data_IF_927979414271
#
_entry.id   IF_927979414271
#
_cell.length_a   1.000
_cell.length_b   1.000
_cell.length_c   1.000
_cell.angle_alpha   90.00
_cell.angle_beta   90.00
_cell.angle_gamma   90.00
#
_symmetry.space_group_name_H-M   'P 1'
#
loop_
_entity.id
_entity.type
_entity.pdbx_description
1 polymer ?
#
# COMPACT_ATOMS: atom_id res chain seq x y z
N UNK A 1 35.09 -28.97 -55.09
CA UNK A 1 35.13 -29.21 -53.58
C UNK A 1 35.08 -27.60 -52.82
N UNK A 2 34.49 -27.46 -51.26
CA UNK A 2 34.16 -26.34 -50.30
C UNK A 2 32.61 -26.18 -50.82
N UNK A 3 31.61 -26.90 -50.35
CA UNK A 3 30.66 -26.08 -50.66
C UNK A 3 29.88 -26.46 -48.72
N UNK A 4 30.65 -27.18 -48.17
CA UNK A 4 30.32 -27.81 -47.03
C UNK A 4 30.19 -26.92 -45.60
N UNK A 5 30.66 -25.75 -45.65
CA UNK A 5 31.43 -25.02 -44.18
C UNK A 5 30.27 -24.57 -43.74
N UNK A 6 29.28 -23.85 -44.49
CA UNK A 6 28.35 -22.30 -43.59
C UNK A 6 26.91 -23.02 -43.20
N UNK A 7 26.44 -24.02 -42.63
CA UNK A 7 25.42 -24.39 -42.15
C UNK A 7 25.49 -24.68 -40.45
N UNK A 8 26.66 -24.61 -40.02
CA UNK A 8 27.11 -24.80 -38.45
C UNK A 8 27.17 -23.66 -37.83
N UNK A 9 27.10 -22.41 -38.53
CA UNK A 9 27.53 -21.38 -37.30
C UNK A 9 25.89 -20.52 -37.20
N UNK A 10 24.76 -20.94 -38.09
CA UNK A 10 23.72 -20.00 -37.74
C UNK A 10 22.77 -20.86 -36.79
N UNK A 11 23.10 -22.16 -36.63
CA UNK A 11 22.20 -22.73 -35.46
C UNK A 11 22.65 -22.18 -34.02
N UNK A 12 23.77 -21.67 -33.81
CA UNK A 12 24.14 -21.16 -32.69
C UNK A 12 23.84 -19.82 -32.24
N UNK A 13 23.17 -18.92 -33.62
CA UNK A 13 22.49 -17.76 -32.78
C UNK A 13 20.80 -17.87 -32.57
N UNK A 14 20.51 -19.02 -32.95
CA UNK A 14 18.83 -19.12 -32.69
C UNK A 14 18.42 -19.78 -31.13
N UNK A 15 19.58 -20.02 -30.02
CA UNK A 15 19.52 -20.24 -28.80
C UNK A 15 19.62 -18.88 -28.17
N UNK A 16 20.37 -18.49 -28.04
CA UNK A 16 20.88 -17.06 -27.50
C UNK A 16 19.28 -15.95 -26.70
N UNK A 17 18.61 -16.10 -27.99
CA UNK A 17 17.15 -15.32 -27.74
C UNK A 17 15.97 -16.08 -26.85
N UNK A 18 16.37 -17.08 -26.45
CA UNK A 18 15.37 -17.93 -25.67
C UNK A 18 15.54 -18.22 -24.47
N UNK A 19 17.36 -18.19 -24.16
CA UNK A 19 17.52 -18.05 -22.53
C UNK A 19 18.01 -16.23 -22.50
N UNK A 20 17.51 -15.50 -23.20
CA UNK A 20 17.26 -13.85 -22.64
C UNK A 20 15.99 -13.74 -22.10
N UNK A 21 15.16 -14.44 -22.78
CA UNK A 21 13.61 -14.57 -21.99
C UNK A 21 13.79 -15.12 -20.77
N UNK A 22 13.75 -16.76 -20.80
CA UNK A 22 14.10 -17.47 -19.09
C UNK A 22 14.26 -16.63 -18.42
N UNK A 23 15.37 -15.74 -18.30
CA UNK A 23 15.70 -14.67 -17.25
C UNK A 23 14.51 -13.48 -17.32
N UNK A 24 13.73 -13.46 -17.81
CA UNK A 24 12.67 -11.82 -17.51
C UNK A 24 11.97 -12.84 -17.22
N UNK A 25 11.06 -14.18 -17.31
CA UNK A 25 10.06 -14.65 -16.62
C UNK A 25 10.29 -15.35 -15.29
N UNK A 26 11.67 -15.47 -14.64
CA UNK A 26 11.57 -16.25 -13.58
C UNK A 26 11.70 -14.47 -12.22
N UNK A 27 11.42 -13.22 -12.83
CA UNK A 27 11.45 -12.47 -11.78
C UNK A 27 9.92 -11.93 -11.46
N UNK A 28 8.84 -12.36 -12.55
CA UNK A 28 7.59 -12.28 -12.01
C UNK A 28 7.08 -12.75 -10.61
N UNK A 29 7.75 -12.56 -9.37
CA UNK A 29 7.44 -12.63 -8.06
C UNK A 29 5.64 -12.45 -8.27
N UNK A 30 5.04 -13.34 -7.16
CA UNK A 30 3.49 -13.99 -7.35
C UNK A 30 2.54 -12.77 -8.00
N UNK A 31 1.83 -12.64 -8.67
CA UNK A 31 0.95 -11.43 -8.93
C UNK A 31 -0.14 -10.82 -8.25
N UNK A 32 0.57 -9.91 -8.03
CA UNK A 32 -0.22 -8.84 -6.77
C UNK A 32 -1.97 -8.82 -7.04
N UNK A 33 -2.72 -9.31 -6.24
CA UNK A 33 -3.88 -9.36 -6.78
C UNK A 33 -4.49 -7.47 -6.86
N UNK A 34 -4.77 -7.03 -7.91
CA UNK A 34 -5.66 -5.97 -8.07
C UNK A 34 -5.72 -4.90 -7.00
N UNK A 35 -6.66 -5.53 -6.28
CA UNK A 35 -7.43 -5.22 -4.87
C UNK A 35 -6.54 -4.57 -4.01
N UNK A 36 -5.34 -5.19 -3.80
CA UNK A 36 -4.17 -5.06 -2.87
C UNK A 36 -3.54 -3.86 -3.13
N UNK A 37 -3.12 -3.91 -4.67
CA UNK A 37 -2.74 -2.61 -5.08
C UNK A 37 -3.13 -1.24 -5.18
N UNK A 38 -4.70 -1.37 -4.64
CA UNK A 38 -5.69 -0.56 -4.75
C UNK A 38 -5.53 0.12 -3.07
N UNK A 39 -6.02 -0.78 -1.96
CA UNK A 39 -5.69 -0.40 -1.18
C UNK A 39 -4.40 0.09 -0.93
N UNK A 40 -3.36 -0.34 -1.16
CA UNK A 40 -2.15 0.18 -1.10
C UNK A 40 -1.65 2.11 -1.28
N UNK A 41 -2.22 1.95 -2.38
CA UNK A 41 -2.13 3.01 -3.60
C UNK A 41 -3.12 3.93 -2.44
N UNK A 42 -4.88 3.77 -1.73
CA UNK A 42 -5.15 4.15 -1.09
C UNK A 42 -4.87 4.81 0.27
N UNK A 43 -3.74 3.18 1.04
CA UNK A 43 -3.15 3.96 1.97
C UNK A 43 -2.15 4.69 2.10
N UNK A 44 -1.25 5.13 0.99
CA UNK A 44 -0.18 5.69 0.54
C UNK A 44 -0.56 7.15 0.52
N UNK A 45 -1.84 7.69 -0.32
CA UNK A 45 -2.27 8.83 -0.65
C UNK A 45 -3.15 9.45 0.14
N UNK A 46 -4.18 8.75 1.49
CA UNK A 46 -4.47 8.97 2.68
C UNK A 46 -3.22 9.55 3.84
N UNK A 47 -2.05 8.67 3.78
CA UNK A 47 -1.46 9.02 4.44
C UNK A 47 -0.42 10.68 3.71
N UNK A 48 -0.43 10.92 2.89
CA UNK A 48 0.24 12.15 2.36
C UNK A 48 -0.90 12.74 2.33
N UNK A 49 -2.26 12.48 2.32
CA UNK A 49 -3.08 13.67 2.92
C UNK A 49 -3.26 14.34 4.25
N UNK A 50 -3.11 13.32 5.27
CA UNK A 50 -2.51 13.07 6.62
C UNK A 50 -1.41 13.95 6.94
N UNK A 51 0.08 14.21 6.38
CA UNK A 51 1.08 14.83 6.51
C UNK A 51 0.88 16.03 5.78
N UNK A 52 -0.09 16.81 4.65
CA UNK A 52 -0.24 17.87 4.43
C UNK A 52 -0.96 18.70 5.23
N UNK A 53 -2.03 18.00 5.87
CA UNK A 53 -3.34 18.67 6.81
C UNK A 53 -2.27 18.81 8.10
N UNK A 54 -1.44 17.78 8.42
CA UNK A 54 -0.62 18.15 9.82
C UNK A 54 -0.10 19.23 9.31
N UNK A 55 0.85 19.23 8.37
CA UNK A 55 2.03 20.30 7.97
C UNK A 55 1.65 21.85 8.35
N UNK A 56 0.38 21.97 7.74
CA UNK A 56 -0.14 23.23 7.39
C UNK A 56 -0.64 23.88 8.95
N UNK A 57 -1.11 22.79 10.00
CA UNK A 57 -1.63 23.16 11.07
C UNK A 57 0.11 23.92 12.23
N UNK A 58 0.46 22.92 11.52
CA UNK A 58 2.14 23.37 12.51
C UNK A 58 3.21 25.09 12.19
N UNK A 59 2.08 25.76 11.12
CA UNK A 59 2.08 27.16 10.73
C UNK A 59 1.55 27.57 11.77
N UNK A 60 0.51 27.49 12.15
CA UNK A 60 -0.53 28.31 13.46
C UNK A 60 -0.01 28.24 14.82
N UNK A 61 0.86 28.41 15.32
CA UNK A 61 1.71 27.96 16.64
C UNK A 61 0.87 28.77 17.97
N UNK A 62 -0.21 29.23 17.60
CA UNK A 62 -1.16 29.56 18.56
C UNK A 62 -1.74 29.39 19.73
N UNK A 63 -1.93 27.80 19.61
CA UNK A 63 -2.26 27.04 20.72
C UNK A 63 -1.87 25.44 20.80
N UNK A 64 -1.13 25.21 22.14
CA UNK A 64 -0.83 23.76 22.50
C UNK A 64 -1.69 22.89 21.87
N UNK A 65 -3.06 22.79 22.07
CA UNK A 65 -3.59 22.06 21.17
C UNK A 65 -3.97 21.69 20.00
N UNK A 66 -3.44 22.52 19.08
CA UNK A 66 -3.23 22.63 17.49
C UNK A 66 -1.96 22.09 17.52
N UNK A 67 -0.76 22.10 18.26
CA UNK A 67 0.85 21.54 17.84
C UNK A 67 0.45 19.87 17.93
N UNK A 68 -0.75 19.80 19.06
CA UNK A 68 -0.72 18.30 19.64
C UNK A 68 -1.48 17.66 18.39
N UNK A 69 -2.68 17.93 18.30
CA UNK A 69 -3.83 17.07 17.59
C UNK A 69 -2.29 17.39 15.70
N UNK A 70 -1.70 18.61 15.44
CA UNK A 70 -1.27 18.56 14.23
C UNK A 70 -0.34 17.33 14.43
N UNK A 71 0.63 17.02 15.78
CA UNK A 71 1.85 16.28 15.52
C UNK A 71 1.12 14.82 15.78
N UNK A 72 -0.14 14.41 15.47
CA UNK A 72 -1.01 12.98 15.48
C UNK A 72 -1.24 12.69 14.00
N UNK A 73 -1.16 13.72 13.46
CA UNK A 73 -1.52 13.84 11.96
C UNK A 73 -0.78 13.63 11.58
N UNK A 74 0.46 14.50 11.82
CA UNK A 74 2.02 13.77 11.11
C UNK A 74 2.14 12.14 11.19
N UNK A 75 1.76 11.76 12.92
CA UNK A 75 2.34 10.43 13.13
C UNK A 75 1.40 9.50 11.92
N UNK A 76 0.11 9.63 12.28
CA UNK A 76 -0.48 8.58 11.39
C UNK A 76 -0.39 8.61 10.20
N UNK A 77 -0.26 9.93 9.64
CA UNK A 77 0.28 9.89 8.24
C UNK A 77 1.35 8.71 7.58
N UNK A 78 2.63 8.94 8.04
CA UNK A 78 3.95 8.51 8.28
C UNK A 78 3.37 7.00 8.14
N UNK A 79 2.51 6.38 9.63
CA UNK A 79 2.57 5.60 9.39
C UNK A 79 1.58 4.56 8.51
N UNK A 80 0.68 5.35 7.74
CA UNK A 80 0.03 5.06 7.03
C UNK A 80 0.70 4.53 5.68
N UNK A 81 1.84 5.58 5.25
CA UNK A 81 2.93 4.77 4.11
C UNK A 81 3.48 3.80 4.45
N UNK A 82 4.01 3.70 5.74
CA UNK A 82 4.68 2.62 5.91
C UNK A 82 4.00 0.96 6.15
N UNK A 83 2.97 1.60 6.68
CA UNK A 83 2.04 0.26 6.71
C UNK A 83 1.39 0.05 5.20
N UNK A 84 1.36 0.58 4.44
CA UNK A 84 1.08 0.51 2.59
C UNK A 84 2.29 -0.06 2.23
N UNK A 85 3.28 0.84 2.23
CA UNK A 85 4.75 0.07 1.88
C UNK A 85 4.80 -1.27 2.28
N UNK A 86 4.82 -1.47 3.40
CA UNK A 86 4.38 -3.35 4.52
C UNK A 86 3.52 -3.76 3.45
N UNK A 87 1.81 -3.60 3.25
CA UNK A 87 1.35 -4.19 2.22
C UNK A 87 1.40 -4.23 1.49
N UNK A 88 2.11 -3.55 0.09
CA UNK A 88 2.69 -3.61 -1.04
C UNK A 88 3.47 -4.58 -0.53
N UNK A 89 4.69 -5.37 0.11
CA UNK A 89 5.59 -6.33 0.37
C UNK A 89 5.05 -7.26 0.74
N UNK A 90 3.69 -7.81 1.15
CA UNK A 90 3.22 -9.12 1.79
C UNK A 90 3.40 -9.04 3.25
N UNK A 91 3.99 -7.99 4.13
CA UNK A 91 4.09 -8.27 5.41
C UNK A 91 2.95 -8.20 6.31
N UNK A 92 2.94 -9.41 7.18
CA UNK A 92 1.48 -9.65 7.94
C UNK A 92 1.25 -8.81 8.84
N UNK A 93 2.42 -7.89 9.54
CA UNK A 93 2.28 -6.97 10.60
C UNK A 93 1.40 -5.86 9.99
N UNK A 94 2.02 -5.47 8.84
CA UNK A 94 1.35 -4.59 7.93
C UNK A 94 -0.55 -4.59 7.31
N UNK A 95 -0.70 -6.18 7.25
CA UNK A 95 -1.66 -6.19 7.26
C UNK A 95 -2.93 -5.84 8.32
N UNK A 96 -2.10 -6.29 9.66
CA UNK A 96 -2.57 -5.97 11.01
C UNK A 96 -2.66 -4.19 11.07
N UNK A 97 -1.74 -4.07 10.81
CA UNK A 97 -1.62 -2.12 10.94
C UNK A 97 -2.63 -1.17 10.35
N UNK A 98 -2.66 -1.54 9.01
CA UNK A 98 -3.90 -0.93 8.06
C UNK A 98 -5.01 -1.00 8.56
N UNK A 99 -5.22 -2.66 8.88
CA UNK A 99 -6.73 -2.96 9.91
C UNK A 99 -6.81 -1.78 11.31
N UNK A 100 -5.95 -1.98 11.75
CA UNK A 100 -5.88 -1.34 13.46
C UNK A 100 -5.58 0.41 12.90
N UNK A 101 -4.89 1.06 12.27
CA UNK A 101 -4.81 2.77 11.61
C UNK A 101 -5.90 2.76 10.98
N UNK A 102 -6.94 2.48 10.00
CA UNK A 102 -8.03 2.95 9.55
C UNK A 102 -9.11 2.50 10.88
N UNK A 103 -9.07 1.53 11.53
CA UNK A 103 -10.10 1.67 12.92
C UNK A 103 -10.05 2.73 13.52
N UNK A 104 -8.99 3.08 14.38
CA UNK A 104 -8.46 4.24 14.57
C UNK A 104 -9.02 5.49 14.06
N UNK A 105 -8.61 5.96 12.84
CA UNK A 105 -9.20 6.67 11.61
C UNK A 105 -10.34 6.86 12.16
N UNK A 106 -11.00 6.16 11.61
CA UNK A 106 -12.58 5.96 11.05
C UNK A 106 -13.30 6.43 12.66
N UNK A 107 -12.75 6.00 14.24
CA UNK A 107 -12.67 6.07 14.92
C UNK A 107 -12.79 7.84 15.24
N UNK A 108 -11.58 8.59 15.22
CA UNK A 108 -11.62 9.61 15.34
C UNK A 108 -12.39 10.60 14.19
N UNK A 109 -13.04 9.96 12.81
CA UNK A 109 -13.59 10.54 12.09
C UNK A 109 -15.37 10.65 12.51
N UNK A 110 -15.48 9.75 13.10
CA UNK A 110 -16.95 9.74 13.40
C UNK A 110 -17.37 10.44 14.95
N UNK A 111 -15.96 10.51 15.76
CA UNK A 111 -16.34 11.36 17.13
C UNK A 111 -16.26 13.43 16.61
N UNK A 112 -15.45 12.80 15.61
CA UNK A 112 -15.68 14.71 15.28
C UNK A 112 -16.59 15.11 14.35
N UNK A 113 -17.40 14.09 13.76
CA UNK A 113 -18.66 14.58 12.93
C UNK A 113 -20.14 14.63 14.83
N UNK A 114 -19.70 13.71 15.65
CA UNK A 114 -20.52 13.45 16.94
C UNK A 114 -20.68 14.98 17.86
N UNK A 115 -19.59 15.60 17.75
CA UNK A 115 -18.96 16.83 18.35
C UNK A 115 -19.19 17.60 17.56
N UNK A 116 -20.16 17.75 16.53
CA UNK A 116 -21.03 18.88 15.33
C UNK A 116 -19.36 19.94 15.26
N UNK A 117 -18.42 20.21 15.55
CA UNK A 117 -17.47 20.99 15.42
C UNK A 117 -16.90 20.97 13.52
N UNK A 118 -17.26 19.62 12.89
CA UNK A 118 -17.19 20.23 11.47
C UNK A 118 -19.08 19.89 10.99
N UNK A 119 -19.56 20.74 10.22
CA UNK A 119 -20.44 20.65 9.72
C UNK A 119 -20.33 18.95 8.52
N UNK A 120 -20.80 18.34 8.28
CA UNK A 120 -21.40 17.07 7.17
C UNK A 120 -20.80 17.58 6.08
N UNK A 121 -19.48 17.34 5.73
CA UNK A 121 -18.64 18.04 4.21
C UNK A 121 -18.26 16.62 3.68
N UNK A 122 -18.60 16.75 2.15
CA UNK A 122 -18.45 15.14 1.28
C UNK A 122 -17.19 14.58 1.86
N UNK A 123 -16.16 15.51 2.01
CA UNK A 123 -14.27 15.18 3.00
C UNK A 123 -14.43 13.90 3.62
N UNK A 124 -15.38 14.08 4.80
CA UNK A 124 -15.50 13.27 5.63
C UNK A 124 -16.00 11.97 5.43
N UNK A 125 -17.21 12.05 4.40
CA UNK A 125 -17.66 11.22 4.00
C UNK A 125 -17.50 9.84 3.51
N UNK A 126 -16.43 10.66 2.13
CA UNK A 126 -15.77 10.16 2.00
C UNK A 126 -14.31 9.55 2.61
N UNK A 127 -13.40 10.10 3.23
CA UNK A 127 -12.91 9.38 4.40
C UNK A 127 -13.33 8.10 5.03
N UNK A 128 -14.76 8.12 5.54
CA UNK A 128 -15.10 7.00 6.72
C UNK A 128 -15.52 6.04 5.52
N UNK A 129 -15.89 6.08 4.27
CA UNK A 129 -16.06 5.00 3.09
C UNK A 129 -14.39 4.86 2.93
N UNK A 130 -13.43 5.44 2.78
CA UNK A 130 -12.10 4.71 2.45
C UNK A 130 -11.99 3.76 3.43
N UNK A 131 -11.87 4.45 4.49
CA UNK A 131 -11.31 3.57 5.81
C UNK A 131 -12.03 2.39 6.09
N UNK A 132 -13.53 2.44 5.82
CA UNK A 132 -14.36 1.14 5.96
C UNK A 132 -13.94 -0.03 4.97
N UNK A 133 -13.53 0.50 3.34
CA UNK A 133 -13.59 -0.29 2.26
C UNK A 133 -12.41 -0.80 2.51
N UNK A 134 -10.90 -0.49 3.23
CA UNK A 134 -9.86 -1.28 3.53
C UNK A 134 -10.18 -1.67 4.60
N UNK A 135 -10.74 -2.09 5.76
CA UNK A 135 -11.08 -2.46 6.76
C UNK A 135 -11.94 -3.98 6.05
N UNK A 136 -13.01 -3.21 5.39
CA UNK A 136 -13.51 -4.47 4.94
C UNK A 136 -12.82 -5.56 4.10
N UNK A 137 -12.32 -5.30 3.23
CA UNK A 137 -11.41 -5.78 2.07
C UNK A 137 -10.48 -6.96 3.03
N UNK A 138 -9.77 -6.06 4.01
CA UNK A 138 -8.57 -6.78 4.55
C UNK A 138 -9.35 -8.12 5.56
N UNK A 139 -10.35 -7.94 5.73
CA UNK A 139 -10.55 -8.59 6.82
C UNK A 139 -11.24 -9.92 6.25
N UNK A 140 -11.07 -9.63 4.51
CA UNK A 140 -11.87 -11.41 3.55
C UNK A 140 -10.96 -12.57 4.06
N UNK A 141 -11.61 -14.07 4.23
CA UNK A 141 -10.21 -14.71 4.67
C UNK A 141 -9.39 -15.36 3.86
N UNK A 142 -9.71 -14.88 2.00
CA UNK A 142 -9.04 -14.79 1.03
C UNK A 142 -7.80 -14.33 1.16
N UNK A 143 -8.04 -13.17 1.48
CA UNK A 143 -6.95 -12.16 1.79
C UNK A 143 -6.20 -12.59 2.91
N UNK A 144 -6.44 -12.66 3.91
CA UNK A 144 -5.85 -13.66 4.96
C UNK A 144 -4.91 -14.41 4.72
N UNK A 145 -5.53 -15.32 3.90
CA UNK A 145 -4.72 -17.11 3.57
C UNK A 145 -3.84 -16.56 2.52
N UNK A 146 -3.89 -14.96 1.39
CA UNK A 146 -2.80 -15.26 0.65
C UNK A 146 -1.88 -14.87 1.40
N UNK A 147 -2.01 -13.17 2.79
CA UNK A 147 -0.59 -13.34 3.26
C UNK A 147 0.04 -14.13 4.45
N UNK A 148 -0.79 -15.14 4.93
CA UNK A 148 -0.70 -16.56 4.99
C UNK A 148 1.22 -17.45 4.73
N UNK A 149 0.24 -17.55 3.70
CA UNK A 149 1.28 -18.06 2.24
C UNK A 149 2.39 -17.00 1.35
N UNK A 150 2.20 -16.09 1.41
CA UNK A 150 3.19 -15.15 0.79
C UNK A 150 4.29 -14.34 2.21
N UNK A 151 3.82 -14.38 2.69
CA UNK A 151 4.55 -14.09 4.28
C UNK A 151 5.72 -15.02 4.64
N UNK A 152 5.04 -16.32 4.84
CA UNK A 152 6.51 -17.14 5.09
C UNK A 152 7.40 -17.42 4.31
N UNK A 153 7.39 -17.06 2.67
CA UNK A 153 8.58 -17.34 2.38
C UNK A 153 9.35 -15.80 1.88
N UNK A 154 9.40 -14.93 2.79
CA UNK A 154 10.33 -13.93 2.61
C UNK A 154 10.68 -13.27 4.14
N UNK A 155 10.35 -14.62 4.95
CA UNK A 155 11.31 -14.22 5.97
C UNK A 155 12.39 -15.60 6.26
N UNK A 156 12.29 -16.39 5.13
CA UNK A 156 13.55 -17.33 4.88
C UNK A 156 14.62 -16.61 4.05
#
# INVERSE_FOLDING_TARGET
MNVFVNFKEESKMGNKSNESNEWLEEEKGPEKPAGLTAITVLLVISGVQYVISGSSWLLDFTAAYYTIVSAMMLVLGVAFIIVGRGLANWRRWALLGAIVISSLTLFLTIGVVITGIYAFDYSIILGIVINLTIILYLIRPEIRAQFEQYGYSSSQ
#
